data_IF_183292229101
#
_entry.id   IF_183292229101
#
_cell.length_a   1.000
_cell.length_b   1.000
_cell.length_c   1.000
_cell.angle_alpha   90.00
_cell.angle_beta   90.00
_cell.angle_gamma   90.00
#
_symmetry.space_group_name_H-M   'P 1'
#
loop_
_entity.id
_entity.type
_entity.pdbx_description
1 polymer ?
#
# COMPACT_ATOMS: atom_id res chain seq x y z
N UNK A 1 6.59 40.55 22.82
CA UNK A 1 5.94 41.23 21.47
C UNK A 1 7.70 41.37 20.75
N UNK A 2 8.22 41.14 19.31
CA UNK A 2 9.28 40.41 19.27
C UNK A 2 9.99 40.54 18.22
N UNK A 3 11.11 39.67 18.35
CA UNK A 3 11.27 39.28 16.96
C UNK A 3 12.77 37.97 17.29
N UNK A 4 12.74 36.94 16.53
CA UNK A 4 13.74 35.95 16.52
C UNK A 4 14.52 35.80 17.76
N UNK A 5 14.10 34.78 17.87
CA UNK A 5 14.85 33.85 19.03
C UNK A 5 14.85 32.35 19.38
N UNK A 6 15.13 30.73 18.97
CA UNK A 6 15.23 29.79 18.63
C UNK A 6 15.14 28.51 17.87
N UNK A 7 16.44 28.81 17.23
CA UNK A 7 17.15 27.78 16.66
C UNK A 7 18.06 27.60 16.65
N UNK A 8 18.83 28.29 17.61
CA UNK A 8 20.53 28.53 17.95
C UNK A 8 20.59 27.48 19.29
N UNK A 9 19.88 26.67 19.85
CA UNK A 9 20.10 25.47 20.96
C UNK A 9 20.04 24.10 20.16
N UNK A 10 20.44 23.74 19.45
CA UNK A 10 21.14 22.19 19.37
C UNK A 10 22.16 21.93 18.37
N UNK A 11 22.76 22.97 17.77
CA UNK A 11 24.22 22.95 17.08
C UNK A 11 25.45 23.49 17.64
N UNK A 12 25.76 23.62 18.69
CA UNK A 12 26.76 24.31 19.45
C UNK A 12 27.19 23.32 20.87
N UNK A 13 27.12 21.75 20.70
CA UNK A 13 27.69 20.73 21.41
C UNK A 13 28.90 19.72 21.25
N UNK A 14 29.35 19.86 19.93
CA UNK A 14 30.59 19.47 19.69
C UNK A 14 31.63 19.61 19.10
N UNK A 15 31.88 20.89 19.38
CA UNK A 15 32.82 21.78 19.10
C UNK A 15 33.49 22.08 21.14
N UNK A 16 34.29 21.26 21.47
CA UNK A 16 34.66 21.46 22.52
C UNK A 16 35.82 20.32 23.21
N UNK A 17 36.42 19.89 22.26
CA UNK A 17 38.08 18.89 22.62
C UNK A 17 38.39 18.66 21.21
N UNK A 18 39.29 19.22 20.81
CA UNK A 18 40.44 18.97 20.12
C UNK A 18 41.24 20.11 19.48
N UNK A 19 42.33 20.91 20.69
CA UNK A 19 43.08 21.19 20.51
C UNK A 19 44.02 20.76 19.97
N UNK A 20 45.12 20.76 18.90
CA UNK A 20 46.48 20.40 18.75
C UNK A 20 46.12 19.44 17.33
N UNK A 21 46.31 19.70 16.01
CA UNK A 21 47.40 19.35 15.25
C UNK A 21 47.47 20.50 13.98
N UNK A 22 48.67 21.26 13.20
CA UNK A 22 48.34 21.98 12.15
C UNK A 22 48.45 21.55 11.03
N UNK A 23 48.43 20.48 11.28
CA UNK A 23 48.20 19.50 9.71
C UNK A 23 46.82 18.97 9.28
N UNK A 24 45.66 19.34 9.89
CA UNK A 24 44.52 18.80 9.46
C UNK A 24 43.34 19.98 8.44
N UNK A 25 43.94 21.06 8.50
CA UNK A 25 43.51 22.23 8.01
C UNK A 25 44.17 22.18 6.41
N UNK A 26 45.32 21.65 5.86
CA UNK A 26 45.56 21.57 4.55
C UNK A 26 44.61 20.25 3.84
N UNK A 27 43.75 19.21 4.38
CA UNK A 27 43.39 17.97 4.49
C UNK A 27 42.19 18.75 3.91
N UNK A 28 41.62 19.67 4.42
CA UNK A 28 40.14 19.86 4.41
C UNK A 28 39.55 20.90 3.30
N UNK A 29 40.38 21.56 2.80
CA UNK A 29 40.80 22.46 1.73
C UNK A 29 40.80 21.61 0.30
N UNK A 30 41.62 20.55 0.12
CA UNK A 30 41.73 19.89 -1.24
C UNK A 30 40.61 19.19 -0.68
N UNK A 31 40.10 18.73 0.16
CA UNK A 31 38.54 17.93 -0.31
C UNK A 31 37.72 18.52 -0.95
N UNK A 32 37.39 19.88 -0.39
CA UNK A 32 36.61 20.66 -0.92
C UNK A 32 36.85 21.14 -2.57
N UNK A 33 38.02 21.16 -2.77
CA UNK A 33 38.57 21.53 -4.44
C UNK A 33 38.19 20.47 -5.24
N UNK A 34 38.09 19.09 -4.80
CA UNK A 34 38.35 17.68 -5.39
C UNK A 34 36.77 17.59 -5.66
N UNK A 35 35.93 17.70 -4.77
CA UNK A 35 34.25 17.44 -4.99
C UNK A 35 34.12 18.93 -5.60
N UNK A 36 34.21 19.90 -5.52
CA UNK A 36 33.53 21.23 -6.83
C UNK A 36 34.16 20.96 -8.14
N UNK A 37 35.78 20.10 -8.64
CA UNK A 37 35.86 19.24 -9.51
C UNK A 37 35.06 18.15 -9.79
N UNK A 38 34.82 17.48 -9.43
CA UNK A 38 33.98 16.27 -9.93
C UNK A 38 32.66 16.72 -10.07
N UNK A 39 32.14 17.51 -9.51
CA UNK A 39 30.20 18.02 -9.74
C UNK A 39 30.40 18.29 -10.95
N UNK A 40 31.78 19.55 -11.36
CA UNK A 40 31.56 19.87 -12.62
C UNK A 40 31.83 19.00 -14.03
N UNK A 41 32.67 18.00 -13.72
CA UNK A 41 33.01 17.33 -14.35
C UNK A 41 31.30 16.01 -14.83
N UNK A 42 31.14 15.79 -13.81
CA UNK A 42 29.75 14.88 -13.86
C UNK A 42 28.41 15.69 -14.97
N UNK A 43 28.57 17.05 -14.28
CA UNK A 43 27.47 17.76 -15.10
C UNK A 43 27.76 18.01 -16.66
N UNK A 44 29.02 17.89 -16.99
CA UNK A 44 29.19 18.12 -18.65
C UNK A 44 29.17 16.84 -19.42
N UNK A 45 29.17 15.80 -19.05
CA UNK A 45 28.94 14.78 -19.38
C UNK A 45 27.15 14.35 -19.01
N UNK A 46 26.48 14.97 -18.82
CA UNK A 46 24.69 14.72 -19.70
C UNK A 46 24.57 15.24 -20.96
N UNK A 47 25.56 14.68 -21.59
CA UNK A 47 25.13 14.69 -22.75
C UNK A 47 23.94 14.35 -23.35
N UNK A 48 22.67 14.90 -24.18
CA UNK A 48 21.34 15.03 -23.79
C UNK A 48 21.45 13.99 -24.85
N UNK A 49 20.97 12.92 -23.80
CA UNK A 49 19.90 11.50 -24.66
C UNK A 49 18.97 11.95 -24.82
N UNK A 50 18.07 11.63 -25.92
CA UNK A 50 16.71 12.27 -26.76
C UNK A 50 15.86 11.89 -25.60
N UNK A 51 15.14 12.90 -24.81
CA UNK A 51 13.60 12.41 -24.19
C UNK A 51 13.05 10.95 -24.74
N UNK A 52 13.40 10.17 -24.92
CA UNK A 52 12.62 8.67 -24.90
C UNK A 52 11.54 9.30 -24.15
N UNK A 53 10.24 9.60 -24.62
CA UNK A 53 8.83 9.36 -24.55
C UNK A 53 8.88 7.57 -23.72
N UNK A 54 9.15 7.63 -21.93
CA UNK A 54 8.66 6.45 -21.70
C UNK A 54 7.41 6.30 -21.89
N UNK A 55 6.96 5.79 -22.27
CA UNK A 55 5.71 4.80 -22.56
C UNK A 55 5.60 4.57 -20.38
N UNK A 56 4.84 5.08 -19.95
CA UNK A 56 4.13 5.29 -18.50
C UNK A 56 4.63 3.45 -18.20
N UNK A 57 5.85 3.21 -17.71
CA UNK A 57 6.02 1.92 -17.01
C UNK A 57 4.30 1.17 -16.40
N UNK A 58 3.85 0.42 -16.81
CA UNK A 58 2.58 -0.04 -16.11
C UNK A 58 2.46 -0.32 -14.31
N UNK A 59 2.03 0.52 -13.61
CA UNK A 59 1.95 0.83 -12.43
C UNK A 59 1.81 -0.71 -12.24
N UNK A 60 2.96 -1.33 -11.50
CA UNK A 60 2.88 -2.56 -10.61
C UNK A 60 1.32 -2.61 -9.45
N UNK A 61 0.78 -1.04 -9.10
CA UNK A 61 -0.08 -1.21 -7.67
C UNK A 61 -1.44 -0.65 -8.26
N UNK A 62 -1.57 -1.65 -8.90
CA UNK A 62 -3.33 -1.30 -9.16
C UNK A 62 -4.34 -0.69 -7.90
N UNK A 63 -4.65 0.33 -7.71
CA UNK A 63 -5.54 0.42 -6.83
C UNK A 63 -6.81 0.73 -6.90
N UNK A 64 -8.08 0.18 -6.61
CA UNK A 64 -9.53 0.35 -7.06
C UNK A 64 -10.17 0.91 -5.70
N UNK A 65 -11.25 2.13 -5.90
CA UNK A 65 -11.60 2.82 -4.96
C UNK A 65 -13.07 3.20 -5.22
N UNK A 66 -13.92 3.40 -4.56
CA UNK A 66 -15.63 3.69 -4.83
C UNK A 66 -16.53 3.65 -3.70
N UNK A 67 -17.55 3.78 -3.74
CA UNK A 67 -18.82 4.41 -2.64
C UNK A 67 -18.93 2.29 -2.68
N UNK A 68 -19.38 2.49 -1.15
CA UNK A 68 -19.75 1.06 -0.50
C UNK A 68 -20.69 0.66 -1.48
N UNK A 69 -20.84 -0.50 -1.85
CA UNK A 69 -21.89 -1.69 -2.09
C UNK A 69 -21.71 -0.64 -3.97
N UNK A 70 -20.44 -0.49 -4.32
CA UNK A 70 -20.57 -0.01 -5.92
C UNK A 70 -20.04 -1.70 -6.48
N UNK A 71 -19.69 -2.43 -5.69
CA UNK A 71 -19.35 -3.64 -6.44
C UNK A 71 -17.72 -3.73 -6.74
N UNK A 72 -16.91 -3.04 -5.79
CA UNK A 72 -15.74 -3.30 -5.82
C UNK A 72 -15.02 -4.92 -5.59
N UNK A 73 -15.46 -5.38 -4.76
CA UNK A 73 -14.97 -7.16 -4.59
C UNK A 73 -15.40 -7.99 -5.58
N UNK A 74 -16.98 -7.68 -6.09
CA UNK A 74 -17.51 -8.32 -7.16
C UNK A 74 -16.38 -8.27 -8.54
N UNK A 75 -15.84 -6.78 -8.94
CA UNK A 75 -14.68 -6.52 -9.97
C UNK A 75 -13.59 -7.44 -9.63
N UNK A 76 -13.00 -7.46 -8.18
CA UNK A 76 -11.53 -8.19 -8.28
C UNK A 76 -12.24 -9.66 -8.60
N UNK A 77 -12.88 -9.92 -8.03
CA UNK A 77 -13.45 -11.29 -8.26
C UNK A 77 -13.56 -12.24 -9.45
N UNK A 78 -13.81 -10.76 -10.65
CA UNK A 78 -14.43 -11.23 -11.75
C UNK A 78 -12.97 -11.09 -12.78
N UNK A 79 -11.84 -10.30 -12.22
CA UNK A 79 -10.30 -10.05 -12.59
C UNK A 79 -10.00 -11.87 -12.38
N UNK A 80 -9.43 -12.06 -10.90
CA UNK A 80 -9.39 -12.91 -10.47
C UNK A 80 -9.48 -14.20 -11.62
N UNK A 81 -11.15 -14.61 -11.36
CA UNK A 81 -11.37 -15.68 -12.15
C UNK A 81 -11.09 -15.04 -13.99
N UNK A 82 -10.81 -14.36 -14.48
CA UNK A 82 -10.61 -14.62 -15.44
C UNK A 82 -8.78 -14.58 -15.89
N UNK A 83 -8.10 -13.96 -14.87
CA UNK A 83 -7.16 -14.74 -14.73
C UNK A 83 -6.53 -16.22 -14.71
N UNK A 84 -7.03 -16.67 -13.04
CA UNK A 84 -7.32 -17.75 -13.32
C UNK A 84 -7.76 -18.61 -14.17
N UNK A 85 -8.64 -18.47 -15.35
CA UNK A 85 -9.00 -19.47 -16.18
C UNK A 85 -8.39 -18.96 -17.65
N UNK A 86 -7.43 -17.70 -17.63
CA UNK A 86 -6.59 -17.59 -18.57
C UNK A 86 -4.85 -18.48 -18.50
N UNK A 87 -4.46 -18.60 -17.66
CA UNK A 87 -3.18 -18.41 -16.72
C UNK A 87 -3.02 -19.63 -15.71
N UNK A 88 -3.52 -20.47 -15.77
CA UNK A 88 -3.92 -21.30 -14.49
C UNK A 88 -2.68 -21.85 -13.56
N UNK A 89 -1.02 -21.39 -13.81
CA UNK A 89 -0.05 -21.43 -13.24
C UNK A 89 0.18 -20.69 -12.51
N UNK A 90 -0.58 -19.49 -12.65
CA UNK A 90 -0.19 -17.86 -12.08
C UNK A 90 -0.86 -18.51 -10.81
N UNK A 91 0.49 -18.00 -9.44
CA UNK A 91 0.33 -17.69 -7.99
C UNK A 91 0.14 -16.65 -7.41
N UNK A 92 -1.57 -16.81 -7.14
CA UNK A 92 -1.85 -15.58 -7.01
C UNK A 92 -2.68 -15.47 -5.51
N UNK A 93 -1.82 -14.74 -4.78
CA UNK A 93 -1.93 -14.69 -2.99
C UNK A 93 -2.88 -14.04 -2.54
N UNK A 94 -4.05 -13.85 -1.71
CA UNK A 94 -4.25 -12.90 -0.56
C UNK A 94 -5.76 -13.03 -0.35
N UNK A 95 -6.33 -12.16 -0.50
CA UNK A 95 -7.96 -12.18 0.39
C UNK A 95 -8.51 -11.13 -0.13
N UNK A 96 -9.87 -11.78 -0.07
CA UNK A 96 -11.11 -10.64 -0.15
C UNK A 96 -12.32 -10.53 0.86
N UNK A 97 -13.11 -9.16 1.29
CA UNK A 97 -13.92 -9.59 2.15
C UNK A 97 -15.19 -9.71 1.76
N UNK A 98 -16.25 -10.43 2.90
CA UNK A 98 -17.49 -10.37 2.26
C UNK A 98 -18.12 -10.28 3.22
N UNK A 99 -19.44 -9.59 2.75
CA UNK A 99 -20.56 -8.85 3.44
C UNK A 99 -21.34 -10.28 4.00
N UNK A 100 -21.33 -10.72 5.45
CA UNK A 100 -22.40 -11.21 5.86
C UNK A 100 -23.71 -10.16 6.00
N UNK A 101 -25.08 -11.44 5.48
CA UNK A 101 -26.52 -11.16 5.80
C UNK A 101 -27.18 -11.83 6.44
N UNK A 102 -28.14 -11.30 6.98
CA UNK A 102 -28.83 -12.38 8.00
C UNK A 102 -30.62 -11.46 7.77
N UNK A 103 -31.48 -11.72 7.54
CA UNK A 103 -32.69 -11.81 7.00
C UNK A 103 -32.45 -10.16 6.14
N UNK A 104 -31.91 -10.12 5.43
CA UNK A 104 -31.58 -9.16 4.82
C UNK A 104 -31.02 -7.91 5.34
N UNK A 105 -30.52 -7.98 6.05
CA UNK A 105 -29.87 -7.01 7.39
C UNK A 105 -28.29 -7.43 7.15
N UNK A 106 -27.54 -6.43 7.09
CA UNK A 106 -25.76 -6.93 7.29
C UNK A 106 -25.97 -7.10 8.77
N UNK A 107 -24.83 -8.26 8.66
CA UNK A 107 -24.59 -8.28 10.55
C UNK A 107 -22.78 -8.52 10.21
N UNK A 108 -22.45 -8.92 9.28
CA UNK A 108 -21.15 -8.21 9.63
C UNK A 108 -20.12 -8.43 8.17
N UNK A 109 -18.88 -8.89 8.74
CA UNK A 109 -17.82 -9.07 7.33
C UNK A 109 -17.21 -10.21 7.76
N UNK A 110 -16.30 -11.38 6.49
CA UNK A 110 -15.42 -12.20 7.02
C UNK A 110 -14.73 -12.11 6.10
N UNK A 111 -13.32 -12.62 5.98
CA UNK A 111 -11.96 -12.37 5.24
C UNK A 111 -12.43 -13.86 4.67
N UNK A 112 -11.69 -14.21 3.00
CA UNK A 112 -11.79 -15.29 2.36
C UNK A 112 -10.80 -15.16 2.00
N UNK A 113 -9.41 -16.45 2.01
CA UNK A 113 -8.37 -16.62 1.55
C UNK A 113 -8.44 -17.12 -0.58
N UNK A 114 -7.66 -16.56 -1.03
CA UNK A 114 -8.36 -17.12 -2.58
C UNK A 114 -8.13 -18.54 -2.61
N UNK A 115 -7.68 -19.48 -1.12
CA UNK A 115 -7.64 -20.92 -1.37
C UNK A 115 -8.79 -21.14 -0.92
N UNK A 116 -9.82 -20.27 -0.39
CA UNK A 116 -11.07 -20.51 0.35
C UNK A 116 -11.66 -21.18 1.59
N UNK A 117 -10.28 -20.72 2.47
CA UNK A 117 -10.32 -20.54 3.97
C UNK A 117 -10.83 -19.18 3.99
N UNK A 118 -11.80 -19.43 5.16
CA UNK A 118 -12.39 -18.00 5.59
C UNK A 118 -12.30 -17.86 7.02
N UNK A 119 -12.61 -16.46 7.68
CA UNK A 119 -12.40 -16.29 9.40
C UNK A 119 -13.64 -15.07 9.54
N UNK A 120 -14.29 -14.88 10.69
CA UNK A 120 -14.81 -13.98 10.62
C UNK A 120 -13.46 -12.25 10.72
N UNK A 121 -14.30 -11.13 10.38
CA UNK A 121 -13.68 -9.81 10.05
C UNK A 121 -14.44 -9.16 11.22
N UNK A 122 -15.72 -9.30 11.00
CA UNK A 122 -16.51 -7.99 12.30
C UNK A 122 -17.91 -8.55 12.63
N UNK A 123 -18.46 -8.67 13.10
CA UNK A 123 -19.36 -9.13 14.24
C UNK A 123 -20.46 -7.55 14.70
N UNK A 124 -21.75 -7.57 14.34
CA UNK A 124 -22.41 -6.65 15.77
C UNK A 124 -23.50 -7.75 16.26
N UNK A 125 -23.27 -9.05 16.25
CA UNK A 125 -23.27 -10.43 17.01
C UNK A 125 -22.66 -10.72 18.14
N UNK A 126 -21.05 -10.10 18.11
CA UNK A 126 -20.19 -10.45 19.09
C UNK A 126 -20.37 -10.19 20.70
N UNK A 127 -20.61 -11.28 22.10
CA UNK A 127 -20.95 -10.73 22.71
C UNK A 127 -19.90 -11.81 24.24
N UNK A 128 -18.84 -12.41 23.11
CA UNK A 128 -17.94 -12.59 23.85
C UNK A 128 -17.24 -12.01 24.84
N UNK A 129 -16.76 -12.28 26.10
CA UNK A 129 -15.73 -11.38 26.98
C UNK A 129 -14.56 -10.83 26.46
N UNK A 130 -14.09 -11.41 25.64
CA UNK A 130 -12.85 -11.03 24.90
C UNK A 130 -13.48 -10.08 23.81
N UNK A 131 -14.53 -9.65 23.08
CA UNK A 131 -15.18 -8.38 22.33
C UNK A 131 -15.29 -7.94 23.10
N UNK A 132 -15.28 -7.41 24.47
CA UNK A 132 -15.53 -6.48 25.41
C UNK A 132 -14.03 -5.25 24.90
N UNK A 133 -13.14 -5.62 24.27
CA UNK A 133 -11.89 -4.75 24.38
C UNK A 133 -11.71 -4.75 22.54
N UNK A 134 -12.32 -5.24 21.82
CA UNK A 134 -12.33 -5.20 20.63
C UNK A 134 -12.44 -3.54 19.83
N UNK A 135 -11.60 -3.34 18.80
CA UNK A 135 -11.81 -2.03 18.07
C UNK A 135 -13.62 -2.64 17.46
N UNK A 136 -14.26 -0.84 17.30
CA UNK A 136 -15.58 -0.77 16.73
C UNK A 136 -15.70 0.01 15.50
N UNK A 137 -16.29 -0.19 14.46
CA UNK A 137 -16.80 0.43 13.46
C UNK A 137 -18.47 0.27 13.50
N UNK A 138 -18.87 1.60 13.83
CA UNK A 138 -19.99 1.55 14.26
C UNK A 138 -20.87 0.70 14.89
N UNK A 139 -21.53 -0.28 14.64
CA UNK A 139 -22.41 -1.49 14.98
C UNK A 139 -21.60 -2.59 15.42
N UNK A 140 -20.22 -2.55 14.22
CA UNK A 140 -19.56 -3.53 14.42
C UNK A 140 -18.08 -4.15 15.27
N UNK A 141 -17.99 -5.26 15.66
CA UNK A 141 -17.19 -5.42 16.47
C UNK A 141 -15.79 -5.81 15.80
N UNK A 142 -14.79 -5.52 15.66
CA UNK A 142 -14.38 -6.44 14.96
C UNK A 142 -12.77 -7.51 15.48
N UNK A 143 -12.55 -8.45 14.44
CA UNK A 143 -11.52 -9.25 15.35
C UNK A 143 -10.75 -9.53 14.63
N UNK A 144 -9.63 -8.81 15.30
CA UNK A 144 -8.57 -8.62 14.99
C UNK A 144 -7.54 -9.49 15.28
N UNK A 145 -7.25 -10.73 15.81
CA UNK A 145 -6.96 -11.92 16.20
C UNK A 145 -7.54 -12.65 14.91
N UNK A 146 -8.55 -12.61 14.69
CA UNK A 146 -9.32 -13.57 13.76
C UNK A 146 -8.53 -12.96 11.94
N UNK A 147 -8.44 -12.05 11.57
CA UNK A 147 -7.70 -11.32 10.80
C UNK A 147 -6.26 -11.42 10.28
N UNK A 148 -5.80 -11.21 11.86
CA UNK A 148 -4.08 -12.11 11.70
C UNK A 148 -4.16 -13.24 11.44
N UNK A 149 -4.49 -13.76 11.89
CA UNK A 149 -4.48 -15.35 11.64
C UNK A 149 -4.76 -15.90 10.14
N UNK A 150 -5.48 -14.87 9.19
CA UNK A 150 -6.21 -15.59 8.01
C UNK A 150 -5.06 -14.60 6.88
N UNK A 151 -5.40 -13.59 7.30
CA UNK A 151 -4.93 -11.95 5.81
C UNK A 151 -3.18 -11.88 5.68
N UNK A 152 -2.39 -11.68 7.27
CA UNK A 152 -1.69 -11.79 7.07
C UNK A 152 -0.42 -13.08 6.31
N UNK A 153 -0.84 -14.01 6.91
CA UNK A 153 0.12 -15.13 6.38
C UNK A 153 -0.04 -15.40 4.89
N UNK A 154 -0.84 -14.42 3.81
CA UNK A 154 -1.45 -14.68 2.64
C UNK A 154 -0.97 -13.00 1.95
N UNK A 155 0.11 -12.13 3.23
CA UNK A 155 0.89 -11.26 2.88
C UNK A 155 2.46 -11.64 2.67
N UNK A 156 2.56 -12.65 3.02
CA UNK A 156 4.51 -12.95 2.73
C UNK A 156 4.50 -12.89 1.54
N UNK A 157 5.46 -11.93 1.26
CA UNK A 157 6.42 -12.16 -0.16
C UNK A 157 7.34 -13.29 -0.16
N UNK A 158 6.52 -13.69 -0.91
CA UNK A 158 7.49 -15.01 -1.53
C UNK A 158 7.55 -15.10 -3.37
N UNK A 159 9.13 -15.68 -3.27
CA UNK A 159 9.73 -15.22 -5.18
C UNK A 159 8.72 -16.06 -5.80
N UNK A 160 7.82 -17.14 -5.56
CA UNK A 160 6.86 -17.78 -6.47
C UNK A 160 5.86 -17.07 -6.43
N UNK A 161 5.38 -15.86 -5.98
CA UNK A 161 4.01 -15.22 -6.40
C UNK A 161 4.22 -14.04 -7.41
N UNK A 162 3.09 -14.67 -8.13
CA UNK A 162 2.93 -13.57 -9.64
C UNK A 162 2.22 -12.39 -9.08
N UNK A 163 1.23 -12.41 -8.21
CA UNK A 163 0.33 -11.17 -7.78
C UNK A 163 -0.38 -11.47 -6.69
N UNK A 164 -0.54 -10.25 -6.02
CA UNK A 164 -1.12 -9.93 -4.92
C UNK A 164 -3.10 -9.78 -4.93
N UNK A 165 -3.77 -9.73 -4.61
CA UNK A 165 -5.04 -9.70 -4.31
C UNK A 165 -5.35 -9.18 -2.91
N UNK A 166 -5.77 -7.58 -2.52
CA UNK A 166 -6.04 -7.29 -1.13
C UNK A 166 -7.56 -6.42 -1.07
N UNK A 167 -8.99 -6.89 -1.34
CA UNK A 167 -9.82 -6.05 -1.07
C UNK A 167 -10.28 -6.81 0.13
N UNK A 168 -10.33 -5.77 1.52
CA UNK A 168 -9.99 -4.11 1.02
C UNK A 168 -8.94 -3.62 2.23
N UNK A 169 -8.05 -2.79 1.74
CA UNK A 169 -7.36 -2.11 2.89
C UNK A 169 -8.09 -0.88 3.35
N UNK A 170 -8.97 -0.79 4.55
CA UNK A 170 -10.22 -0.52 5.15
C UNK A 170 -9.83 -0.37 6.53
N UNK A 171 -10.78 0.72 6.99
CA UNK A 171 -10.74 0.58 8.45
C UNK A 171 -10.66 0.29 9.53
N UNK A 172 -11.19 -1.21 9.08
CA UNK A 172 -11.09 -2.46 9.90
C UNK A 172 -9.84 -3.50 9.87
N UNK A 173 -9.37 -3.91 8.62
CA UNK A 173 -8.25 -4.05 8.37
C UNK A 173 -7.15 -3.12 9.00
N UNK A 174 -6.93 -2.01 9.10
CA UNK A 174 -5.56 -1.37 10.02
C UNK A 174 -6.12 -0.95 11.16
N UNK A 175 -7.21 -1.59 11.64
CA UNK A 175 -6.76 -1.91 13.57
C UNK A 175 -5.57 -3.01 13.58
N UNK A 176 -5.26 -4.24 12.85
CA UNK A 176 -4.17 -4.70 13.18
C UNK A 176 -3.08 -3.82 12.63
N UNK A 177 -2.43 -4.02 14.06
CA UNK A 177 -0.60 -3.66 13.63
C UNK A 177 0.38 -4.49 12.68
N UNK A 178 0.07 -5.94 13.01
CA UNK A 178 0.73 -6.63 11.98
C UNK A 178 0.29 -6.23 9.93
N UNK A 179 -1.37 -5.97 9.95
CA UNK A 179 -1.68 -6.24 8.57
C UNK A 179 -1.37 -4.80 7.88
N UNK A 180 -0.91 -3.51 8.00
CA UNK A 180 -0.42 -2.50 7.37
C UNK A 180 0.93 -2.47 6.80
N UNK A 181 2.02 -3.12 8.03
CA UNK A 181 3.30 -3.68 7.45
C UNK A 181 3.47 -4.20 6.69
N UNK A 182 2.70 -5.64 6.63
CA UNK A 182 2.28 -6.67 5.49
C UNK A 182 2.46 -6.21 4.31
N UNK A 183 1.06 -5.13 4.05
CA UNK A 183 0.97 -4.84 2.56
C UNK A 183 1.65 -3.10 2.64
N UNK A 184 2.71 -3.12 2.95
CA UNK A 184 3.92 -2.06 2.44
C UNK A 184 5.02 -3.15 2.04
N UNK A 185 5.12 -4.32 3.11
CA UNK A 185 6.19 -4.90 2.49
C UNK A 185 5.70 -5.62 0.82
N UNK A 186 4.01 -6.01 0.61
CA UNK A 186 4.24 -6.66 -0.69
C UNK A 186 4.57 -5.82 -1.52
N UNK A 187 4.00 -4.39 -1.38
CA UNK A 187 4.45 -3.21 -2.46
C UNK A 187 5.80 -3.01 -3.10
N UNK A 188 6.75 -2.92 -1.45
CA UNK A 188 7.84 -2.81 -1.90
C UNK A 188 8.85 -4.13 -2.20
N UNK A 189 8.27 -5.08 -2.90
CA UNK A 189 8.65 -6.65 -3.31
C UNK A 189 8.41 -6.20 -4.96
N UNK A 190 7.81 -5.09 -5.62
CA UNK A 190 7.58 -5.20 -7.32
C UNK A 190 6.94 -6.04 -7.71
N UNK A 191 6.18 -7.14 -6.78
CA UNK A 191 5.27 -8.03 -7.14
C UNK A 191 3.97 -7.20 -7.77
N UNK A 192 2.71 -7.57 -8.55
CA UNK A 192 1.48 -6.45 -8.87
C UNK A 192 0.92 -6.90 -8.06
N UNK A 193 0.50 -5.73 -7.49
CA UNK A 193 -0.87 -5.92 -6.50
C UNK A 193 -2.02 -5.53 -7.28
N UNK A 194 -2.99 -5.90 -6.87
CA UNK A 194 -4.39 -5.48 -6.86
C UNK A 194 -4.75 -5.12 -5.86
N UNK A 195 -5.58 -3.96 -5.52
CA UNK A 195 -5.75 -4.03 -4.48
C UNK A 195 -7.16 -2.99 -4.06
N UNK A 196 -7.69 -3.04 -2.82
CA UNK A 196 -9.19 -1.66 -3.27
C UNK A 196 -9.13 -1.19 -1.98
N UNK A 197 -9.28 0.05 -1.78
CA UNK A 197 -9.83 0.92 -1.16
C UNK A 197 -11.05 1.73 -0.56
N UNK A 198 -10.99 2.43 0.57
CA UNK A 198 -12.37 3.51 0.45
C UNK A 198 -12.11 4.52 -0.25
N UNK A 199 -13.23 5.10 -0.72
CA UNK A 199 -13.19 6.68 -0.80
C UNK A 199 -13.29 7.51 1.00
N UNK A 200 -11.99 8.61 0.66
CA UNK A 200 -12.54 9.07 1.68
C UNK A 200 -13.88 9.69 2.04
N UNK A 201 -14.27 9.67 3.60
CA UNK A 201 -15.56 10.14 3.73
C UNK A 201 -15.54 11.63 5.07
N UNK A 202 -15.75 12.53 4.50
CA UNK A 202 -16.13 13.93 4.85
C UNK A 202 -14.88 14.45 5.35
N UNK A 203 -14.11 14.22 3.96
CA UNK A 203 -12.80 14.90 4.21
C UNK A 203 -12.17 14.57 5.14
N UNK A 204 -11.98 13.22 5.92
CA UNK A 204 -11.06 12.58 6.28
C UNK A 204 -10.57 11.18 6.09
N UNK A 205 -9.32 11.39 5.69
CA UNK A 205 -9.14 10.38 5.14
C UNK A 205 -8.25 9.48 6.06
N UNK A 206 -8.35 8.16 6.03
CA UNK A 206 -8.05 7.01 7.08
C UNK A 206 -5.97 7.44 6.34
N UNK A 207 -4.92 7.42 7.67
CA UNK A 207 -3.91 7.81 7.48
C UNK A 207 -3.19 6.26 6.38
N UNK A 208 -3.92 5.19 7.01
CA UNK A 208 -3.14 3.80 5.90
C UNK A 208 -3.81 4.61 4.55
N UNK A 209 -4.88 4.27 4.40
CA UNK A 209 -5.54 4.56 3.09
C UNK A 209 -4.71 5.51 2.20
N UNK A 210 -5.11 6.67 2.89
CA UNK A 210 -4.17 7.71 2.39
C UNK A 210 -2.90 7.91 2.01
N UNK A 211 -1.64 7.26 2.70
CA UNK A 211 -0.69 6.46 2.24
C UNK A 211 -0.82 5.70 0.96
N UNK A 212 -1.82 4.68 0.90
CA UNK A 212 -1.77 3.78 -0.37
C UNK A 212 -1.68 4.76 -1.66
N UNK A 213 -2.99 5.45 -1.21
CA UNK A 213 -3.47 5.79 -2.57
C UNK A 213 -2.59 7.12 -2.94
N UNK A 214 -1.88 7.60 -1.92
CA UNK A 214 -0.66 8.87 -2.81
C UNK A 214 0.52 8.10 -3.22
N UNK A 215 0.95 6.76 -2.67
CA UNK A 215 1.75 6.15 -3.32
C UNK A 215 2.19 6.51 -4.68
N UNK A 216 3.22 6.72 -4.69
CA UNK A 216 4.35 7.08 -6.50
C UNK A 216 3.96 6.32 -6.96
N UNK A 217 4.20 4.67 -6.35
CA UNK A 217 3.79 3.70 -8.22
C UNK A 217 2.56 3.33 -7.60
N UNK A 218 1.85 4.15 -7.03
CA UNK A 218 -0.34 3.80 -7.00
C UNK A 218 -0.57 4.06 -8.67
N UNK A 219 -1.65 3.27 -9.12
CA UNK A 219 -2.26 3.75 -10.37
C UNK A 219 -4.22 3.29 -9.33
N UNK A 220 -4.51 4.57 -9.60
CA UNK A 220 -5.80 4.71 -8.38
C UNK A 220 -7.32 4.67 -9.65
N UNK A 221 -7.88 3.67 -9.62
CA UNK A 221 -9.16 3.84 -10.77
C UNK A 221 -10.47 4.00 -9.55
N UNK A 222 -11.26 4.61 -10.02
CA UNK A 222 -12.33 5.11 -9.48
C UNK A 222 -13.84 4.37 -10.19
N UNK A 223 -13.95 3.33 -9.39
CA UNK A 223 -15.35 2.60 -9.88
C UNK A 223 -16.90 3.41 -9.70
N UNK A 224 -17.78 3.22 -10.43
CA UNK A 224 -19.00 3.83 -10.12
C UNK A 224 -19.81 2.42 -11.01
N UNK A 225 -21.06 3.31 -11.22
CA UNK A 225 -22.00 2.20 -11.68
C UNK A 225 -22.09 1.87 -13.39
N UNK A 226 -21.61 3.13 -13.93
CA UNK A 226 -21.32 3.35 -14.95
C UNK A 226 -20.14 2.81 -15.78
N UNK A 227 -18.99 2.40 -15.03
CA UNK A 227 -17.76 1.91 -15.54
C UNK A 227 -17.31 0.56 -15.47
N UNK A 228 -18.24 -0.03 -14.79
CA UNK A 228 -17.19 -1.23 -13.75
C UNK A 228 -17.03 -2.37 -15.38
N UNK A 229 -17.90 -2.58 -16.04
CA UNK A 229 -17.22 -3.79 -17.13
C UNK A 229 -15.54 -3.02 -17.64
N UNK A 230 -15.65 -1.48 -18.46
CA UNK A 230 -14.94 -1.00 -18.44
C UNK A 230 -13.58 -1.28 -17.89
N UNK A 231 -13.92 -0.81 -16.57
CA UNK A 231 -12.69 -1.32 -15.37
C UNK A 231 -12.19 -2.15 -15.35
N UNK A 232 -13.25 -3.66 -15.30
CA UNK A 232 -12.48 -4.74 -15.49
C UNK A 232 -11.56 -4.94 -16.69
N UNK A 233 -12.15 -5.04 -17.75
CA UNK A 233 -11.28 -4.91 -19.18
C UNK A 233 -9.74 -4.38 -18.68
N UNK A 234 -10.06 -2.94 -18.68
CA UNK A 234 -8.52 -2.06 -18.06
C UNK A 234 -7.23 -2.53 -17.24
N UNK A 235 -8.49 -3.20 -16.09
CA UNK A 235 -7.50 -3.86 -15.09
C UNK A 235 -6.55 -5.23 -15.75
N UNK A 236 -7.63 -5.81 -16.04
CA UNK A 236 -7.22 -7.81 -16.62
C UNK A 236 -6.07 -7.03 -18.12
N UNK A 237 -6.44 -6.19 -18.56
CA UNK A 237 -5.09 -5.57 -19.87
C UNK A 237 -3.80 -5.43 -18.85
N UNK A 238 -4.15 -4.08 -18.31
CA UNK A 238 -2.85 -3.94 -16.91
C UNK A 238 -2.10 -5.07 -16.60
N UNK A 239 -2.80 -6.26 -15.93
CA UNK A 239 -2.52 -7.25 -15.29
C UNK A 239 -1.72 -7.95 -15.79
N UNK A 240 -2.36 -8.27 -17.15
CA UNK A 240 -1.66 -9.21 -18.57
C UNK A 240 -0.29 -8.67 -18.81
N UNK A 241 -0.35 -7.07 -19.03
CA UNK A 241 0.59 -6.81 -19.36
C UNK A 241 1.85 -7.03 -18.59
N UNK A 242 1.53 -6.76 -17.20
CA UNK A 242 2.78 -6.85 -16.07
C UNK A 242 3.21 -8.36 -15.50
N UNK A 243 2.43 -9.59 -15.79
CA UNK A 243 2.62 -10.70 -15.94
C UNK A 243 3.12 -11.46 -16.87
N UNK A 244 3.65 -10.67 -18.06
CA UNK A 244 4.21 -11.32 -19.74
C UNK A 244 5.51 -11.11 -19.13
N UNK A 245 6.44 -10.74 -18.24
CA UNK A 245 7.65 -10.41 -18.00
C UNK A 245 8.61 -11.36 -17.27
#
# INVERSE_FOLDING_TARGET
>A
MPRFQLSRRRCQKFEARRRRCHVCKILCDDVNEGLKKSQNSLERRCRRLPRRTMAAVPSGFLLITGPPGVGKTTLVMRVFETLRGSHPNLNIRGFYTREVREGGERIGFEVVTLDGRTGPLSSCKVSSPESVRWPTVGKYKVDVASLESLAVPELQVKEETDLFIIDEVGKMELFSSAFFPAVMRVIESNIPVLATIPIPRQGRDIPGVARLRNHPGAAVFTLDTGNRDTMRDTICSQLRSLLQR
#
